data_IF_292823529070
#
_entry.id   IF_292823529070
#
_cell.length_a   1.000
_cell.length_b   1.000
_cell.length_c   1.000
_cell.angle_alpha   90.00
_cell.angle_beta   90.00
_cell.angle_gamma   90.00
#
_symmetry.space_group_name_H-M   'P 1'
#
loop_
_entity.id
_entity.type
_entity.pdbx_description
1 polymer ?
#
# COMPACT_ATOMS: atom_id res chain seq x y z
N UNK A 1 -39.58 -16.10 11.64
CA UNK A 1 -38.47 -16.80 12.49
C UNK A 1 -37.25 -16.06 12.53
N UNK A 2 -36.86 -15.57 13.52
CA UNK A 2 -35.32 -14.71 14.15
C UNK A 2 -34.06 -15.45 13.49
N UNK A 3 -33.72 -14.75 12.46
CA UNK A 3 -32.24 -15.46 11.91
C UNK A 3 -31.35 -15.78 13.41
N UNK A 4 -30.66 -16.80 12.94
CA UNK A 4 -29.33 -17.33 14.07
C UNK A 4 -28.34 -16.57 14.49
N UNK A 5 -27.97 -15.52 13.87
CA UNK A 5 -27.05 -14.60 13.76
C UNK A 5 -27.59 -13.23 14.43
N UNK A 6 -28.71 -13.40 14.32
CA UNK A 6 -29.05 -11.75 15.09
C UNK A 6 -29.10 -11.91 16.59
N UNK A 7 -28.98 -13.39 17.34
CA UNK A 7 -28.64 -13.78 18.63
C UNK A 7 -27.19 -13.58 18.75
N UNK A 8 -26.25 -13.72 18.63
CA UNK A 8 -24.96 -13.81 18.21
C UNK A 8 -24.36 -12.92 18.94
N UNK A 9 -23.42 -13.00 20.13
CA UNK A 9 -22.62 -11.67 20.72
C UNK A 9 -21.82 -11.24 20.27
N UNK A 10 -21.61 -9.93 19.93
CA UNK A 10 -20.88 -8.91 19.29
C UNK A 10 -19.78 -9.39 18.87
N UNK A 11 -18.89 -10.29 19.75
CA UNK A 11 -17.53 -10.85 19.85
C UNK A 11 -17.54 -11.82 19.01
N UNK A 12 -18.26 -12.64 18.97
CA UNK A 12 -18.54 -13.75 17.86
C UNK A 12 -18.81 -12.93 16.53
N UNK A 13 -19.57 -12.02 16.09
CA UNK A 13 -19.64 -11.30 15.15
C UNK A 13 -18.62 -10.48 14.54
N UNK A 14 -18.19 -10.24 15.65
CA UNK A 14 -16.41 -10.00 15.06
C UNK A 14 -15.43 -10.71 13.78
N UNK A 15 -15.39 -11.89 15.46
CA UNK A 15 -14.95 -13.23 15.01
C UNK A 15 -15.28 -13.58 13.56
N UNK A 16 -16.25 -13.55 13.50
CA UNK A 16 -16.56 -14.24 12.06
C UNK A 16 -16.20 -12.90 10.53
N UNK A 17 -16.60 -11.43 11.11
CA UNK A 17 -16.02 -10.87 9.71
C UNK A 17 -14.81 -10.58 9.86
N UNK A 18 -13.39 -11.19 10.34
CA UNK A 18 -12.36 -11.40 10.65
C UNK A 18 -11.99 -12.25 10.08
N UNK A 19 -12.55 -13.25 10.10
CA UNK A 19 -12.25 -14.75 9.63
C UNK A 19 -12.53 -14.62 7.86
N UNK A 20 -13.32 -13.85 7.63
CA UNK A 20 -13.40 -13.33 6.18
C UNK A 20 -11.94 -13.17 5.11
N UNK A 21 -11.72 -14.21 4.33
CA UNK A 21 -10.80 -14.48 3.41
C UNK A 21 -10.57 -12.79 2.55
N UNK A 22 -11.25 -12.21 2.52
CA UNK A 22 -11.36 -10.95 1.74
C UNK A 22 -12.22 -9.97 2.20
N UNK A 23 -11.42 -8.62 1.76
CA UNK A 23 -12.71 -7.67 1.96
C UNK A 23 -13.92 -7.35 1.47
N UNK A 24 -13.80 -7.76 0.42
CA UNK A 24 -14.96 -8.29 -0.48
C UNK A 24 -16.27 -8.63 0.12
N UNK A 25 -15.99 -10.64 0.35
CA UNK A 25 -16.77 -10.62 1.57
C UNK A 25 -16.65 -10.48 2.86
N UNK A 26 -16.51 -9.53 3.21
CA UNK A 26 -16.69 -9.05 4.45
C UNK A 26 -17.77 -7.84 4.49
N UNK A 27 -17.64 -7.02 3.09
CA UNK A 27 -18.35 -6.31 2.86
C UNK A 27 -19.71 -6.97 2.14
N UNK A 28 -19.55 -8.01 1.80
CA UNK A 28 -21.14 -8.70 1.40
C UNK A 28 -21.82 -9.01 2.58
N UNK A 29 -21.39 -9.83 3.25
CA UNK A 29 -21.76 -9.97 4.64
C UNK A 29 -22.35 -8.83 5.78
N UNK A 30 -21.73 -7.32 5.44
CA UNK A 30 -22.18 -6.49 5.99
C UNK A 30 -23.58 -5.56 5.31
N UNK A 31 -23.55 -5.99 4.08
CA UNK A 31 -24.65 -5.89 2.77
C UNK A 31 -25.99 -6.30 3.10
N UNK A 32 -26.08 -7.90 3.74
CA UNK A 32 -26.94 -8.94 3.83
C UNK A 32 -27.33 -8.54 5.39
N UNK A 33 -27.02 -8.39 6.54
CA UNK A 33 -26.99 -8.27 7.77
C UNK A 33 -27.19 -6.85 8.45
N UNK A 34 -28.08 -6.57 8.85
CA UNK A 34 -28.35 -5.41 9.63
C UNK A 34 -27.30 -5.71 10.79
N UNK A 35 -27.15 -6.52 11.74
CA UNK A 35 -26.09 -6.46 12.77
C UNK A 35 -24.82 -6.22 12.09
N UNK A 36 -24.20 -6.93 11.12
CA UNK A 36 -23.08 -6.97 10.92
C UNK A 36 -22.41 -5.45 10.32
N UNK A 37 -23.85 -4.91 9.52
CA UNK A 37 -23.56 -3.25 9.07
C UNK A 37 -23.38 -2.38 10.41
N UNK A 38 -24.54 -2.78 11.44
CA UNK A 38 -24.00 -1.96 12.88
C UNK A 38 -22.68 -2.06 12.99
N UNK A 39 -22.11 -2.83 13.37
CA UNK A 39 -20.50 -3.56 13.70
C UNK A 39 -19.43 -2.70 13.26
N UNK A 40 -20.00 -2.80 11.21
CA UNK A 40 -18.54 -2.46 10.83
C UNK A 40 -18.79 -0.84 10.71
N UNK A 41 -19.27 -0.15 11.29
CA UNK A 41 -20.02 1.07 11.49
C UNK A 41 -19.55 1.53 12.59
N UNK A 42 -19.51 0.39 13.64
CA UNK A 42 -18.32 1.28 14.60
C UNK A 42 -16.45 0.66 14.99
N UNK A 43 -16.65 -0.05 13.96
CA UNK A 43 -15.34 -0.50 14.23
C UNK A 43 -14.33 -1.07 12.69
N UNK A 44 -15.00 -0.47 11.75
CA UNK A 44 -15.34 -1.11 10.08
C UNK A 44 -13.43 -1.05 10.10
N UNK A 45 -12.47 -0.05 10.04
CA UNK A 45 -11.12 0.46 10.35
C UNK A 45 -10.41 -0.66 10.85
N UNK A 46 -10.74 -1.03 11.61
CA UNK A 46 -9.59 -2.47 12.13
C UNK A 46 -10.48 -3.92 12.20
N UNK A 47 -11.34 -3.97 11.41
CA UNK A 47 -11.83 -5.09 10.72
C UNK A 47 -10.84 -4.90 9.13
N UNK A 48 -11.25 -3.83 8.62
CA UNK A 48 -10.41 -3.71 7.49
C UNK A 48 -8.66 -4.05 7.53
N UNK A 49 -7.98 -3.22 8.39
CA UNK A 49 -6.59 -3.58 8.58
C UNK A 49 -6.14 -5.36 9.20
N UNK A 50 -7.43 -5.85 10.00
CA UNK A 50 -6.97 -6.98 10.52
C UNK A 50 -7.15 -8.04 9.50
N UNK A 51 -8.05 -8.25 7.99
CA UNK A 51 -7.78 -8.83 7.21
C UNK A 51 -6.92 -8.29 6.23
N UNK A 52 -6.38 -7.20 6.09
CA UNK A 52 -5.25 -7.15 5.11
C UNK A 52 -4.26 -7.30 5.82
N UNK A 53 -3.81 -7.22 7.19
CA UNK A 53 -2.78 -7.96 7.71
C UNK A 53 -2.76 -9.47 7.40
N UNK A 54 -3.75 -9.98 7.62
CA UNK A 54 -3.43 -11.50 7.57
C UNK A 54 -3.20 -11.84 6.01
N UNK A 55 -3.65 -11.07 4.78
CA UNK A 55 -3.38 -11.76 3.85
C UNK A 55 -2.30 -11.46 3.31
N UNK A 56 -1.78 -10.18 3.41
CA UNK A 56 -0.42 -9.08 2.68
C UNK A 56 0.52 -9.64 3.73
N UNK A 57 0.49 -9.54 5.22
CA UNK A 57 1.45 -8.88 6.15
C UNK A 57 1.91 -7.94 6.42
N UNK A 58 1.96 -7.46 8.01
CA UNK A 58 1.62 -6.52 8.60
C UNK A 58 2.71 -4.99 7.95
N UNK A 59 4.34 -5.68 7.53
CA UNK A 59 4.95 -4.76 6.85
C UNK A 59 4.53 -4.60 5.40
N UNK A 60 3.77 -4.97 4.95
CA UNK A 60 3.17 -5.15 3.44
C UNK A 60 2.39 -4.46 3.31
N UNK A 61 1.37 -4.50 4.41
CA UNK A 61 0.31 -3.21 4.75
C UNK A 61 1.16 -1.89 4.84
N UNK A 62 2.01 -1.59 5.94
CA UNK A 62 2.42 -0.49 5.96
C UNK A 62 3.08 0.40 4.62
N UNK A 63 4.06 -0.36 4.02
CA UNK A 63 4.33 -0.13 2.11
C UNK A 63 3.29 0.55 1.71
N UNK A 64 1.89 -0.80 1.54
CA UNK A 64 0.88 -0.27 0.70
C UNK A 64 0.31 1.22 0.79
N UNK A 65 0.70 0.78 2.05
CA UNK A 65 -0.45 2.14 2.85
C UNK A 65 0.04 3.66 2.56
N UNK A 66 1.33 3.34 2.88
CA UNK A 66 2.15 4.37 2.43
C UNK A 66 2.17 5.33 1.15
N UNK A 67 2.35 3.93 0.00
CA UNK A 67 1.94 4.18 -1.31
C UNK A 67 0.28 4.78 -1.72
N UNK A 68 -0.68 4.42 -0.97
CA UNK A 68 -1.77 4.85 -0.92
C UNK A 68 -1.95 6.23 -0.75
N UNK A 69 -1.25 6.47 0.44
CA UNK A 69 -0.93 8.13 1.05
C UNK A 69 -0.39 8.73 -0.11
N UNK A 70 0.97 8.49 -0.84
CA UNK A 70 1.32 9.40 -1.94
C UNK A 70 0.29 9.34 -2.90
N UNK A 71 -0.03 8.06 -3.44
CA UNK A 71 -1.04 8.51 -4.71
C UNK A 71 -2.67 9.43 -4.15
N UNK A 72 -2.51 10.15 -2.92
CA UNK A 72 -3.80 10.60 -2.41
C UNK A 72 -2.88 12.40 -1.78
N UNK A 73 -1.56 12.11 -1.81
CA UNK A 73 -1.42 13.41 -1.34
C UNK A 73 -1.80 14.94 -2.04
N UNK A 74 -2.45 15.53 -1.36
CA UNK A 74 -3.14 16.73 -2.06
C UNK A 74 -1.89 18.18 -2.61
N UNK A 75 -0.66 17.61 -1.90
CA UNK A 75 0.31 18.57 -1.93
C UNK A 75 1.63 18.48 -3.33
N UNK A 76 0.86 17.08 -4.23
CA UNK A 76 1.49 16.84 -5.32
C UNK A 76 0.85 17.48 -6.40
N UNK A 77 2.18 17.78 -7.55
CA UNK A 77 1.63 18.55 -8.18
C UNK A 77 0.58 18.77 -8.91
N UNK A 78 -0.48 19.87 -9.34
CA UNK A 78 -2.18 20.44 -9.72
C UNK A 78 -1.91 19.83 -10.95
N UNK A 79 -2.81 18.98 -11.61
CA UNK A 79 -3.58 18.81 -13.01
C UNK A 79 -3.06 19.13 -14.10
N UNK A 80 -3.01 20.62 -13.83
CA UNK A 80 -2.58 21.86 -14.81
C UNK A 80 -1.22 21.70 -15.12
N UNK A 81 -0.79 21.22 -16.38
CA UNK A 81 0.33 21.62 -16.83
C UNK A 81 0.75 23.06 -17.64
N UNK A 82 -0.39 23.85 -17.21
CA UNK A 82 -0.18 25.38 -17.88
C UNK A 82 0.18 26.40 -16.54
N UNK A 83 -0.24 26.10 -15.86
CA UNK A 83 0.06 26.90 -14.32
C UNK A 83 1.34 26.66 -13.68
N UNK A 84 2.50 27.47 -14.05
CA UNK A 84 4.35 27.37 -13.42
C UNK A 84 3.63 27.07 -11.81
N UNK A 85 4.10 26.15 -11.00
CA UNK A 85 4.14 25.43 -10.02
C UNK A 85 5.13 27.00 -9.24
N UNK A 86 4.53 27.82 -8.72
CA UNK A 86 4.77 28.93 -7.33
C UNK A 86 4.55 27.50 -6.28
N UNK A 87 5.19 26.61 -6.05
CA UNK A 87 5.22 25.77 -4.62
C UNK A 87 6.89 26.28 -4.41
N UNK A 88 6.88 26.66 -2.98
CA UNK A 88 8.02 27.39 -2.54
C UNK A 88 8.88 25.86 -2.10
N UNK A 89 10.03 25.60 -2.49
CA UNK A 89 10.83 24.32 -2.36
C UNK A 89 10.87 23.98 -1.10
N UNK A 90 10.86 24.98 0.05
CA UNK A 90 10.79 25.05 1.03
C UNK A 90 9.35 23.94 1.87
N UNK A 91 8.05 24.28 0.82
CA UNK A 91 6.86 23.93 1.73
C UNK A 91 6.82 22.89 0.82
N UNK A 92 7.17 22.58 -0.50
CA UNK A 92 7.33 21.15 -0.78
C UNK A 92 8.28 20.06 0.09
N UNK A 93 9.80 20.24 0.71
CA UNK A 93 10.22 19.41 1.23
C UNK A 93 9.28 19.62 2.91
N UNK A 94 9.23 20.32 3.21
CA UNK A 94 8.49 20.07 4.33
C UNK A 94 7.55 19.20 4.61
N UNK A 95 6.53 19.09 3.46
CA UNK A 95 5.92 18.31 3.18
C UNK A 95 6.30 16.94 2.93
N UNK A 96 7.74 16.44 1.82
CA UNK A 96 8.20 15.54 2.20
C UNK A 96 8.67 14.53 3.15
N UNK A 97 9.07 15.68 4.44
CA UNK A 97 9.94 15.50 5.70
C UNK A 97 8.17 14.81 6.36
N UNK A 98 7.46 15.67 6.13
CA UNK A 98 5.95 15.08 7.29
C UNK A 98 5.75 13.61 6.67
N UNK A 99 5.24 13.57 5.28
CA UNK A 99 5.16 12.56 4.68
C UNK A 99 5.84 11.29 5.19
N UNK A 100 7.11 11.49 5.06
CA UNK A 100 8.74 10.21 5.31
C UNK A 100 8.28 9.94 6.70
N UNK A 101 8.54 10.87 7.27
CA UNK A 101 8.14 10.71 9.22
C UNK A 101 6.72 9.96 9.46
N UNK A 102 5.93 10.38 8.22
CA UNK A 102 4.49 9.43 9.22
C UNK A 102 4.34 8.65 8.34
N UNK A 103 4.81 8.05 7.26
CA UNK A 103 4.71 6.60 6.24
C UNK A 103 5.80 5.86 6.09
N UNK A 104 6.92 6.25 6.06
CA UNK A 104 8.03 5.64 5.68
C UNK A 104 9.16 5.53 6.89
N UNK A 105 9.22 6.23 8.00
CA UNK A 105 10.33 5.62 9.07
C UNK A 105 10.19 4.16 9.46
N UNK A 106 11.60 3.87 9.72
CA UNK A 106 11.82 2.46 9.28
C UNK A 106 11.93 2.09 8.17
N UNK A 107 12.10 2.75 6.76
CA UNK A 107 11.99 1.90 5.70
C UNK A 107 10.38 1.39 5.24
N UNK A 108 9.50 1.95 6.14
CA UNK A 108 8.09 1.73 5.24
C UNK A 108 7.56 0.53 5.66
N UNK A 109 8.05 -0.67 6.94
CA UNK A 109 7.72 -1.81 7.35
C UNK A 109 7.03 -1.64 8.61
N UNK A 110 6.82 -0.42 9.38
CA UNK A 110 6.05 -0.25 10.39
C UNK A 110 4.76 0.71 9.68
N UNK A 111 3.47 0.27 10.25
CA UNK A 111 2.26 1.07 10.39
C UNK A 111 2.53 1.41 11.03
N UNK A 112 2.37 3.14 11.19
CA UNK A 112 2.43 3.95 11.63
C UNK A 112 1.07 5.34 11.89
N UNK A 113 0.04 4.56 10.84
CA UNK A 113 -0.98 5.38 11.28
C UNK A 113 -2.01 4.50 12.07
N UNK A 114 -2.88 4.93 12.75
CA UNK A 114 -4.18 4.69 13.32
C UNK A 114 -4.83 3.21 12.54
N UNK A 115 -4.69 2.05 13.32
CA UNK A 115 -5.74 1.08 12.52
C UNK A 115 -7.40 1.21 12.13
N UNK A 116 -7.59 2.01 12.61
CA UNK A 116 -9.08 2.68 13.19
C UNK A 116 -9.43 3.98 11.67
N UNK A 117 -8.35 4.29 11.38
CA UNK A 117 -8.41 5.17 10.42
C UNK A 117 -8.24 4.54 8.72
N UNK A 118 -8.11 2.96 8.91
CA UNK A 118 -8.51 2.23 7.41
C UNK A 118 -9.97 2.15 7.33
N UNK A 119 -10.01 3.03 5.84
CA UNK A 119 -11.11 2.55 4.92
C UNK A 119 -12.02 1.82 4.37
N UNK A 120 -13.02 0.82 4.12
CA UNK A 120 -13.09 -0.02 3.12
C UNK A 120 -12.50 0.27 1.36
N UNK A 121 -12.86 1.49 0.98
CA UNK A 121 -12.21 1.80 -0.21
C UNK A 121 -10.27 1.87 -0.35
N UNK A 122 -9.80 2.47 0.78
CA UNK A 122 -8.53 2.44 0.88
C UNK A 122 -8.35 0.99 0.82
N UNK A 123 -8.48 -0.08 2.02
CA UNK A 123 -8.38 -1.53 2.07
C UNK A 123 -8.84 -2.49 0.31
N UNK A 124 -9.82 -2.29 -0.45
CA UNK A 124 -9.78 -2.86 -1.15
C UNK A 124 -9.02 -2.37 -2.65
N UNK A 125 -8.77 -0.94 -2.35
CA UNK A 125 -7.36 -0.40 -3.25
C UNK A 125 -6.05 -0.81 -2.96
N UNK A 126 -5.84 -1.43 -1.75
CA UNK A 126 -4.33 -1.66 -0.96
C UNK A 126 -4.28 -3.31 -1.27
N UNK A 127 -5.83 -3.69 -1.41
CA UNK A 127 -5.54 -5.68 -1.90
C UNK A 127 -5.59 -5.52 -3.60
N UNK A 128 -6.01 -4.64 -4.36
CA UNK A 128 -5.80 -5.00 -5.77
C UNK A 128 -4.43 -4.08 -5.83
N UNK A 129 -4.03 -3.15 -5.83
CA UNK A 129 -2.75 -2.87 -6.07
C UNK A 129 -1.72 -3.76 -5.86
N UNK A 130 -1.92 -4.30 -4.35
CA UNK A 130 -0.47 -5.34 -4.23
C UNK A 130 -0.69 -6.92 -5.07
N UNK A 131 -1.73 -7.17 -5.63
CA UNK A 131 -2.04 -7.90 -6.65
C UNK A 131 -1.26 -7.62 -7.75
N UNK A 132 -1.56 -6.51 -8.24
CA UNK A 132 -0.84 -5.80 -9.65
C UNK A 132 0.73 -5.76 -9.33
N UNK A 133 1.37 -5.24 -8.07
CA UNK A 133 2.89 -5.05 -7.45
C UNK A 133 3.02 -7.16 -7.41
N UNK A 134 3.15 -7.95 -6.91
CA UNK A 134 2.97 -9.13 -6.84
C UNK A 134 3.13 -9.51 -8.26
N UNK A 135 2.18 -9.27 -8.91
CA UNK A 135 2.68 -10.29 -10.84
C UNK A 135 3.59 -9.38 -11.25
N UNK A 136 3.66 -7.88 -10.89
CA UNK A 136 4.99 -7.86 -11.14
C UNK A 136 6.33 -7.90 -10.93
N UNK A 137 6.22 -7.96 -9.99
CA UNK A 137 7.46 -8.74 -8.75
C UNK A 137 7.86 -10.47 -9.75
N UNK A 138 6.97 -11.28 -9.58
CA UNK A 138 6.98 -12.71 -10.37
C UNK A 138 7.47 -12.37 -11.29
N UNK A 139 6.48 -11.57 -12.34
CA UNK A 139 7.52 -11.53 -13.63
C UNK A 139 8.82 -10.93 -14.16
N UNK A 140 9.27 -10.02 -13.15
CA UNK A 140 10.68 -9.78 -13.22
C UNK A 140 11.83 -10.18 -12.98
N UNK A 141 11.21 -11.08 -11.22
CA UNK A 141 11.95 -11.81 -11.16
C UNK A 141 12.37 -13.12 -11.68
N UNK A 142 11.49 -13.54 -12.34
CA UNK A 142 11.56 -14.44 -13.38
C UNK A 142 12.46 -14.35 -14.54
N UNK A 143 12.48 -13.34 -15.57
CA UNK A 143 13.04 -12.85 -16.22
C UNK A 143 14.18 -12.30 -16.23
N UNK A 144 14.89 -11.60 -14.06
CA UNK A 144 16.35 -11.36 -13.97
C UNK A 144 16.94 -13.14 -13.78
N UNK A 145 16.39 -14.05 -13.49
CA UNK A 145 16.59 -15.29 -12.85
C UNK A 145 16.91 -16.45 -13.91
N UNK A 146 16.19 -16.20 -14.87
CA UNK A 146 16.29 -16.86 -16.26
C UNK A 146 16.49 -15.79 -17.24
N UNK A 147 17.34 -15.09 -17.63
CA UNK A 147 18.10 -14.07 -18.68
C UNK A 147 17.88 -15.16 -20.17
N UNK A 148 17.52 -14.27 -20.88
CA UNK A 148 17.33 -15.37 -22.41
C UNK A 148 17.78 -15.90 -22.97
N UNK A 149 19.57 -15.84 -22.27
CA UNK A 149 20.82 -16.29 -23.38
C UNK A 149 21.59 -17.72 -22.37
N UNK A 150 21.04 -18.12 -21.80
CA UNK A 150 21.84 -19.44 -21.70
C UNK A 150 21.54 -20.61 -22.14
N UNK A 151 22.28 -20.70 -23.89
CA UNK A 151 22.87 -22.35 -24.73
C UNK A 151 23.33 -23.57 -23.67
N UNK A 152 21.95 -24.04 -22.86
CA UNK A 152 22.26 -25.02 -21.84
C UNK A 152 20.87 -25.42 -21.26
N UNK A 153 20.99 -26.63 -20.95
CA UNK A 153 19.64 -26.47 -20.13
C UNK A 153 18.67 -26.00 -19.52
N UNK A 154 17.55 -25.44 -19.59
CA UNK A 154 16.69 -24.43 -18.64
C UNK A 154 16.53 -24.74 -17.51
N UNK A 155 17.16 -24.97 -16.95
CA UNK A 155 16.68 -24.82 -15.07
C UNK A 155 15.89 -23.81 -14.93
N UNK A 156 14.40 -23.97 -14.97
CA UNK A 156 13.83 -23.06 -14.77
C UNK A 156 13.75 -22.12 -12.57
N UNK A 157 14.02 -21.28 -12.73
CA UNK A 157 14.02 -21.28 -11.28
C UNK A 157 13.29 -20.38 -10.94
N UNK A 158 12.11 -20.60 -9.72
CA UNK A 158 11.34 -20.11 -9.12
C UNK A 158 12.05 -18.94 -8.40
N UNK A 159 11.25 -18.49 -8.33
CA UNK A 159 12.11 -16.65 -7.33
C UNK A 159 11.20 -17.21 -6.00
N UNK A 160 12.54 -17.02 -4.94
CA UNK A 160 12.32 -17.20 -3.73
C UNK A 160 11.32 -16.29 -3.06
N UNK A 161 10.76 -16.06 -1.63
CA UNK A 161 9.93 -15.42 -0.98
C UNK A 161 10.60 -14.09 -0.77
N UNK A 162 12.17 -14.25 -0.38
CA UNK A 162 12.73 -12.99 -0.35
C UNK A 162 12.97 -12.16 -1.09
N UNK A 163 13.33 -12.73 -2.63
CA UNK A 163 13.35 -12.30 -3.69
C UNK A 163 12.47 -11.28 -4.19
N UNK A 164 11.23 -11.79 -4.14
CA UNK A 164 9.98 -11.67 -4.31
C UNK A 164 9.52 -10.42 -3.17
N UNK A 165 10.01 -10.38 -1.80
CA UNK A 165 9.85 -9.30 -0.69
C UNK A 165 10.36 -8.11 -1.59
N UNK A 166 11.74 -8.58 -1.77
CA UNK A 166 12.47 -6.87 -1.83
C UNK A 166 11.92 -6.77 -3.33
N UNK A 167 11.80 -7.22 -4.79
CA UNK A 167 11.46 -6.51 -5.55
C UNK A 167 9.45 -5.79 -5.61
N UNK A 168 8.97 -6.46 -4.62
CA UNK A 168 7.71 -5.65 -4.86
C UNK A 168 8.04 -4.36 -3.70
N UNK A 169 8.81 -4.56 -2.52
CA UNK A 169 9.49 -3.01 -1.85
C UNK A 169 10.07 -2.29 -2.90
N UNK A 170 10.59 -2.91 -3.77
CA UNK A 170 11.27 -2.09 -4.74
C UNK A 170 9.99 -1.49 -5.89
N UNK A 171 9.16 -1.42 -6.21
CA UNK A 171 8.28 -1.68 -7.02
C UNK A 171 7.26 -0.75 -6.18
N UNK A 172 7.38 -0.81 -5.09
CA UNK A 172 6.19 0.01 -3.94
C UNK A 172 7.23 1.27 -4.08
N UNK A 173 8.70 1.39 -4.00
CA UNK A 173 8.94 2.53 -3.53
C UNK A 173 9.45 3.17 -4.89
N UNK A 174 9.47 3.07 -6.00
CA UNK A 174 9.57 3.87 -7.01
C UNK A 174 8.05 4.13 -7.58
N UNK A 175 6.95 3.55 -7.52
CA UNK A 175 5.82 4.16 -7.72
C UNK A 175 5.34 4.91 -6.58
N UNK A 176 5.43 4.91 -5.40
CA UNK A 176 6.01 6.48 -4.81
C UNK A 176 6.32 6.93 -5.08
N UNK A 177 7.71 7.25 -5.60
CA UNK A 177 8.39 8.44 -5.89
C UNK A 177 7.86 8.84 -7.23
N UNK A 178 7.52 8.14 -8.19
CA UNK A 178 6.57 8.55 -9.50
C UNK A 178 5.26 9.61 -9.15
N UNK A 179 4.90 9.41 -8.10
CA UNK A 179 3.43 9.90 -7.48
C UNK A 179 3.79 10.87 -7.03
N UNK A 180 5.11 11.14 -6.05
CA UNK A 180 5.41 12.46 -5.30
C UNK A 180 5.99 13.53 -6.39
N UNK A 181 6.98 12.67 -6.84
CA UNK A 181 7.97 13.69 -7.48
C UNK A 181 7.60 13.76 -9.20
N UNK A 182 7.38 14.79 -9.90
CA UNK A 182 7.49 14.89 -11.08
C UNK A 182 8.26 14.19 -12.22
N UNK A 183 8.53 13.71 -13.13
CA UNK A 183 9.59 13.44 -14.00
C UNK A 183 9.97 14.18 -14.61
N UNK A 184 9.53 15.67 -14.68
CA UNK A 184 9.89 16.59 -15.19
C UNK A 184 11.54 16.78 -14.38
N UNK A 185 12.59 16.54 -14.84
CA UNK A 185 13.86 16.65 -14.02
C UNK A 185 14.40 17.82 -14.53
N UNK A 186 14.07 18.68 -14.37
CA UNK A 186 14.44 20.45 -14.94
C UNK A 186 15.28 20.74 -13.56
N UNK A 187 16.49 20.51 -13.58
CA UNK A 187 17.61 20.44 -13.69
C UNK A 187 18.97 19.55 -13.00
N UNK A 188 19.55 18.53 -13.85
CA UNK A 188 20.64 17.68 -13.39
C UNK A 188 21.52 18.07 -12.80
N UNK A 189 22.05 19.32 -12.10
CA UNK A 189 22.71 20.26 -11.34
C UNK A 189 22.14 20.34 -9.98
N UNK A 190 21.34 20.10 -9.65
CA UNK A 190 20.70 20.12 -8.50
C UNK A 190 19.66 18.82 -7.89
N UNK A 191 20.04 17.86 -7.24
CA UNK A 191 19.32 16.93 -6.89
C UNK A 191 18.40 17.27 -5.42
N UNK A 192 17.05 17.29 -5.94
CA UNK A 192 15.83 17.88 -5.06
C UNK A 192 16.00 17.69 -4.01
N UNK A 193 16.27 18.32 -2.24
CA UNK A 193 16.36 18.22 -1.56
C UNK A 193 15.27 17.23 -1.00
N UNK A 194 14.20 17.39 -1.53
CA UNK A 194 13.17 16.54 -1.27
C UNK A 194 12.93 15.07 -2.04
N UNK A 195 13.92 14.47 -2.78
CA UNK A 195 13.69 13.40 -3.18
C UNK A 195 15.04 13.12 -2.61
N UNK A 196 15.66 13.46 -1.95
CA UNK A 196 16.98 13.10 -1.51
C UNK A 196 16.46 12.69 -0.11
N UNK A 197 16.03 13.59 0.81
CA UNK A 197 14.96 13.04 1.63
C UNK A 197 14.53 11.76 1.81
N UNK A 198 13.43 11.60 0.87
CA UNK A 198 12.99 10.79 0.20
C UNK A 198 13.45 9.23 0.10
N UNK A 199 14.65 9.32 -0.41
CA UNK A 199 15.48 8.63 -0.97
C UNK A 199 16.00 7.64 0.27
N UNK A 200 16.40 8.81 1.21
CA UNK A 200 17.00 8.47 2.65
C UNK A 200 16.19 7.48 3.86
N UNK A 201 14.90 7.41 3.53
CA UNK A 201 14.24 6.63 4.27
C UNK A 201 13.92 5.52 4.27
N UNK A 202 14.84 5.02 2.85
CA UNK A 202 15.09 3.26 2.42
C UNK A 202 16.72 3.04 2.46
N UNK A 203 17.45 3.83 2.29
CA UNK A 203 19.04 3.87 2.60
C UNK A 203 19.32 3.81 3.85
N UNK A 204 19.87 2.67 4.27
CA UNK A 204 20.54 2.47 6.15
C UNK A 204 21.86 3.46 5.84
#
# INVERSE_FOLDING_TARGET
MTSPILTLPREIIWHIMRSCHSLETAFNMVKTCKQMRYEFMSGGGLLVYAILSRNLGPSRVAIATARHAAVHAAWKHRPDPDLRPQHNAGEYLHHTMAFCSKYLSRQGTELRVPKVSFTLAMGLYIEHIDAIIINMSKNLAWKVLNPVFQEGPVYIMNPSPIELEKMSKAIYILDMALHLFSYKRNNPYHPDASFNIFWSCFAP
#
